data_IF_027220206739
#
_entry.id   IF_027220206739
#
_cell.length_a   1.000
_cell.length_b   1.000
_cell.length_c   1.000
_cell.angle_alpha   90.00
_cell.angle_beta   90.00
_cell.angle_gamma   90.00
#
_symmetry.space_group_name_H-M   'P 1'
#
loop_
_entity.id
_entity.type
_entity.pdbx_description
1 polymer ?
#
# COMPACT_ATOMS: atom_id res chain seq x y z
N UNK A 1 -14.09 -12.85 19.99
CA UNK A 1 -12.65 -12.81 19.70
C UNK A 1 -12.22 -11.85 18.56
N UNK A 2 -11.02 -11.03 19.43
CA UNK A 2 -10.29 -10.12 17.95
C UNK A 2 -11.06 -8.53 18.42
N UNK A 3 -12.01 -8.53 18.68
CA UNK A 3 -12.93 -7.19 19.06
C UNK A 3 -12.68 -5.99 18.14
N UNK A 4 -13.64 -6.61 16.44
CA UNK A 4 -14.21 -5.90 15.61
C UNK A 4 -11.97 -5.77 14.32
N UNK A 5 -11.08 -6.56 14.82
CA UNK A 5 -10.11 -6.58 14.53
C UNK A 5 -9.05 -5.85 15.09
N UNK A 6 -9.35 -5.21 16.19
CA UNK A 6 -7.90 -4.45 17.31
C UNK A 6 -7.26 -5.73 17.71
N UNK A 7 -7.24 -7.26 18.05
CA UNK A 7 -6.68 -7.91 18.16
C UNK A 7 -6.85 -9.54 16.81
N UNK A 8 -5.34 -9.55 16.87
CA UNK A 8 -5.07 -10.25 15.65
C UNK A 8 -5.02 -11.79 16.16
N UNK A 9 -6.36 -12.14 16.36
CA UNK A 9 -6.62 -13.78 16.44
C UNK A 9 -6.34 -15.10 15.48
N UNK A 10 -5.75 -14.22 14.58
CA UNK A 10 -6.07 -15.23 13.42
C UNK A 10 -4.20 -15.95 13.41
N UNK A 11 -3.56 -14.86 13.66
CA UNK A 11 -2.05 -15.54 13.83
C UNK A 11 -1.59 -16.39 14.96
N UNK A 12 -2.76 -16.36 16.24
CA UNK A 12 -2.15 -16.77 17.09
C UNK A 12 -2.80 -18.86 16.77
N UNK A 13 -3.46 -19.07 15.78
CA UNK A 13 -4.07 -19.85 15.23
C UNK A 13 -3.18 -20.68 14.05
N UNK A 14 -2.35 -19.86 13.79
CA UNK A 14 -1.34 -20.09 12.52
C UNK A 14 -1.85 -19.35 11.14
N UNK A 15 -2.90 -18.61 11.37
CA UNK A 15 -3.30 -17.97 10.32
C UNK A 15 -1.86 -16.75 9.89
N UNK A 16 -1.01 -16.99 9.55
CA UNK A 16 0.20 -15.59 9.42
C UNK A 16 -0.59 -14.48 8.27
N UNK A 17 -0.82 -13.17 8.38
CA UNK A 17 -1.32 -12.25 7.77
C UNK A 17 -0.47 -12.29 6.32
N UNK A 18 -0.88 -12.24 5.42
CA UNK A 18 -0.46 -12.33 3.87
C UNK A 18 -0.50 -11.15 3.21
N UNK A 19 0.23 -10.38 1.80
CA UNK A 19 0.29 -9.25 1.81
C UNK A 19 -1.12 -9.18 0.59
N UNK A 20 -1.31 -7.75 0.91
CA UNK A 20 -3.22 -7.31 0.57
C UNK A 20 -3.46 -7.13 -1.00
N UNK A 21 -4.03 -8.26 -1.77
CA UNK A 21 -4.15 -8.02 -3.14
C UNK A 21 -5.26 -7.30 -3.21
N UNK A 22 -5.33 -6.59 -4.67
CA UNK A 22 -5.58 -5.61 -5.09
C UNK A 22 -6.10 -5.86 -6.63
N UNK A 23 -6.92 -4.87 -7.16
CA UNK A 23 -7.62 -4.65 -8.84
C UNK A 23 -6.12 -4.36 -9.23
N UNK A 24 -5.59 -3.86 -9.19
CA UNK A 24 -4.30 -3.11 -10.00
C UNK A 24 -3.33 -4.70 -10.19
N UNK A 25 -3.00 -5.20 -9.31
CA UNK A 25 -2.34 -6.49 -9.15
C UNK A 25 -2.95 -7.55 -10.17
N UNK A 26 -4.29 -7.58 -10.02
CA UNK A 26 -4.95 -8.96 -10.74
C UNK A 26 -4.96 -8.29 -12.18
N UNK A 27 -5.22 -6.38 -12.36
CA UNK A 27 -4.77 -6.17 -14.08
C UNK A 27 -3.07 -6.46 -14.05
N UNK A 28 -2.53 -6.67 -13.38
CA UNK A 28 -0.95 -6.55 -13.90
C UNK A 28 -0.56 -7.99 -13.74
N UNK A 29 -1.39 -9.13 -13.51
CA UNK A 29 -1.24 -10.86 -13.53
C UNK A 29 -2.14 -10.56 -15.77
N UNK A 30 -2.97 -9.85 -15.59
CA UNK A 30 -3.35 -9.90 -17.24
C UNK A 30 -2.39 -9.20 -18.44
N UNK A 31 -1.66 -8.99 -17.76
CA UNK A 31 -0.79 -8.35 -19.05
C UNK A 31 -0.86 -7.05 -18.92
N UNK A 32 -2.01 -5.84 -18.06
CA UNK A 32 -1.66 -4.74 -17.97
C UNK A 32 -0.63 -4.19 -17.54
N UNK A 33 0.06 -2.97 -18.20
CA UNK A 33 1.29 -2.40 -17.66
C UNK A 33 1.14 -1.57 -16.70
N UNK A 34 2.09 -0.81 -15.81
CA UNK A 34 1.80 -0.20 -15.06
C UNK A 34 1.06 1.24 -15.44
N UNK A 35 1.68 1.86 -16.52
CA UNK A 35 1.77 3.01 -16.77
C UNK A 35 2.51 4.41 -16.60
N UNK A 36 1.98 4.78 -16.57
CA UNK A 36 2.80 6.54 -15.85
C UNK A 36 2.38 6.28 -14.48
N UNK A 37 3.99 7.04 -13.96
CA UNK A 37 4.02 6.81 -12.34
C UNK A 37 3.88 8.25 -12.05
N UNK A 38 3.33 8.45 -10.44
CA UNK A 38 3.19 9.67 -10.05
C UNK A 38 2.58 9.62 -8.75
N UNK A 39 2.77 10.39 -7.83
CA UNK A 39 2.92 10.46 -6.47
C UNK A 39 0.91 11.26 -6.03
N UNK A 40 0.45 10.48 -5.59
CA UNK A 40 -0.74 11.18 -4.73
C UNK A 40 -0.37 12.08 -3.78
N UNK A 41 -0.92 12.98 -3.15
CA UNK A 41 -0.91 13.50 -2.29
C UNK A 41 -1.59 12.83 -1.04
N UNK A 42 -0.91 12.28 0.54
CA UNK A 42 -1.40 11.85 1.02
C UNK A 42 -1.45 10.14 0.92
N UNK A 43 -1.61 9.83 -0.36
CA UNK A 43 -2.13 8.57 -0.49
C UNK A 43 -0.66 7.82 -0.75
N UNK A 44 0.10 8.93 -1.70
CA UNK A 44 1.63 8.27 -1.78
C UNK A 44 1.95 7.73 -3.82
N UNK A 45 2.87 6.91 -3.67
CA UNK A 45 3.14 6.37 -4.82
C UNK A 45 2.20 5.75 -5.37
N UNK A 46 1.67 6.06 -6.73
CA UNK A 46 0.96 5.21 -7.75
C UNK A 46 1.08 5.01 -9.21
N UNK A 47 0.52 3.90 -9.94
CA UNK A 47 0.62 3.91 -11.32
C UNK A 47 -0.77 4.11 -11.96
N UNK A 48 -1.13 4.79 -13.47
CA UNK A 48 -2.68 4.57 -14.08
C UNK A 48 -3.11 3.19 -13.61
N UNK A 49 -2.44 1.95 -14.03
CA UNK A 49 -3.12 0.77 -13.83
C UNK A 49 -3.11 0.37 -12.11
N UNK A 50 -2.75 0.71 -11.09
CA UNK A 50 -3.20 0.77 -10.05
C UNK A 50 -4.29 1.75 -9.47
N UNK A 51 -4.52 3.07 -9.76
CA UNK A 51 -4.96 3.72 -9.56
C UNK A 51 -6.48 3.67 -10.15
N UNK A 52 -6.64 2.83 -11.61
CA UNK A 52 -8.03 2.57 -12.04
C UNK A 52 -8.07 1.29 -11.15
N UNK A 53 -7.06 0.15 -11.04
CA UNK A 53 -7.86 -1.10 -9.48
C UNK A 53 -8.11 -0.48 -8.46
N UNK A 54 -7.84 0.94 -7.53
CA UNK A 54 -8.78 1.77 -7.13
C UNK A 54 -9.59 2.04 -7.34
N UNK A 55 -10.12 2.39 -8.64
CA UNK A 55 -11.71 3.16 -8.42
C UNK A 55 -12.43 2.00 -8.59
N UNK A 56 -11.99 0.65 -9.27
CA UNK A 56 -12.82 -0.47 -9.45
C UNK A 56 -13.13 -0.64 -7.97
N UNK A 57 -11.88 -1.14 -7.18
CA UNK A 57 -12.33 -1.31 -5.85
C UNK A 57 -13.33 -0.63 -5.23
N UNK A 58 -13.44 0.77 -5.24
CA UNK A 58 -14.76 1.89 -4.97
C UNK A 58 -16.16 1.48 -5.20
N UNK A 59 -15.78 0.93 -6.57
CA UNK A 59 -17.24 0.92 -7.42
C UNK A 59 -17.75 0.02 -7.41
N UNK A 60 -17.11 -1.58 -6.41
CA UNK A 60 -17.63 -2.73 -6.09
C UNK A 60 -17.19 -3.70 -5.53
N UNK A 61 -15.76 -3.44 -4.87
CA UNK A 61 -15.20 -4.11 -3.95
C UNK A 61 -14.77 -3.76 -2.46
N UNK A 62 -15.40 -2.34 -2.45
CA UNK A 62 -14.98 -1.81 -1.15
C UNK A 62 -15.90 -1.81 -0.49
N UNK A 63 -15.95 -3.05 0.80
CA UNK A 63 -17.05 -3.36 1.59
C UNK A 63 -17.43 -1.61 2.69
N UNK A 64 -15.85 -1.12 2.93
CA UNK A 64 -15.72 0.14 4.04
C UNK A 64 -16.66 1.51 3.36
N UNK A 65 -16.33 1.40 1.93
CA UNK A 65 -17.16 2.40 1.00
C UNK A 65 -18.40 2.12 0.92
N UNK A 66 -19.24 0.91 0.78
CA UNK A 66 -20.23 0.57 0.93
C UNK A 66 -21.08 0.49 2.03
N UNK A 67 -20.32 0.52 3.19
CA UNK A 67 -21.20 1.07 4.63
C UNK A 67 -21.15 2.31 4.75
N UNK A 68 -20.03 3.30 4.30
CA UNK A 68 -19.34 4.33 4.74
C UNK A 68 -20.40 5.53 3.95
N UNK A 69 -20.65 5.10 2.36
CA UNK A 69 -21.09 6.15 1.14
C UNK A 69 -22.36 5.57 0.74
N UNK A 70 -21.79 4.75 -0.17
CA UNK A 70 -22.86 3.85 -1.00
C UNK A 70 -24.52 3.62 0.00
N UNK A 71 -24.49 3.12 1.81
CA UNK A 71 -25.58 2.35 2.53
C UNK A 71 -25.65 3.32 3.40
N UNK A 72 -27.07 4.04 3.58
CA UNK A 72 -27.44 5.27 4.40
C UNK A 72 -27.94 4.00 5.53
N UNK A 73 -26.85 3.84 6.42
CA UNK A 73 -26.27 2.66 7.96
C UNK A 73 -27.07 3.26 9.10
N UNK A 74 -27.10 4.76 8.96
CA UNK A 74 -27.25 5.43 10.25
C UNK A 74 -26.10 5.73 11.26
N UNK A 75 -25.30 5.34 11.46
CA UNK A 75 -24.02 4.84 12.19
C UNK A 75 -23.02 5.00 11.37
N UNK A 76 -22.67 5.49 10.64
CA UNK A 76 -21.29 5.60 9.63
C UNK A 76 -21.59 6.93 8.47
N UNK A 77 -21.19 7.55 8.24
CA UNK A 77 -21.12 8.76 7.35
C UNK A 77 -20.01 8.80 6.12
N UNK A 78 -20.15 9.63 5.31
CA UNK A 78 -19.44 9.59 4.24
C UNK A 78 -17.59 10.29 4.44
N UNK A 79 -18.18 11.07 5.52
CA UNK A 79 -16.93 11.88 6.29
C UNK A 79 -16.11 10.46 7.21
N UNK A 80 -16.57 9.59 7.36
CA UNK A 80 -15.92 8.53 8.44
C UNK A 80 -14.90 8.36 7.80
N UNK A 81 -15.39 7.82 5.71
CA UNK A 81 -14.69 7.02 4.69
C UNK A 81 -13.53 7.74 4.30
N UNK A 82 -13.74 9.42 4.18
CA UNK A 82 -12.14 10.02 3.60
C UNK A 82 -11.20 10.27 5.28
N UNK A 83 -11.74 10.58 6.32
CA UNK A 83 -11.14 10.41 7.71
C UNK A 83 -10.49 9.21 7.69
N UNK A 84 -10.78 7.93 7.55
CA UNK A 84 -10.24 7.08 7.51
C UNK A 84 -9.21 6.74 6.17
N UNK A 85 -9.62 7.32 5.12
CA UNK A 85 -8.25 7.20 4.09
C UNK A 85 -7.09 8.09 4.51
N UNK A 86 -7.52 9.13 4.79
CA UNK A 86 -6.80 10.34 5.47
C UNK A 86 -5.86 9.66 6.45
N UNK A 87 -5.98 9.00 7.66
CA UNK A 87 -5.57 8.53 8.38
C UNK A 87 -4.71 7.34 8.19
N UNK A 88 -4.59 6.59 7.15
CA UNK A 88 -4.65 5.46 6.52
C UNK A 88 -2.94 5.85 5.62
N UNK A 89 -3.06 6.89 4.69
CA UNK A 89 -2.01 8.19 4.34
C UNK A 89 -1.12 8.42 5.50
N UNK A 90 -1.37 9.27 6.30
CA UNK A 90 -0.63 9.49 7.72
C UNK A 90 -0.09 8.51 8.12
N UNK A 91 -0.58 7.53 8.38
CA UNK A 91 0.16 6.28 8.97
C UNK A 91 0.60 5.58 8.07
N UNK A 92 0.72 5.89 6.91
CA UNK A 92 2.11 5.32 6.17
C UNK A 92 2.89 5.95 5.57
N UNK A 93 3.12 7.16 5.88
CA UNK A 93 3.63 8.76 6.26
C UNK A 93 4.57 7.98 7.24
N UNK A 94 4.06 8.55 8.80
CA UNK A 94 4.52 8.05 9.58
C UNK A 94 5.91 6.84 9.53
N UNK A 95 5.07 5.48 9.60
CA UNK A 95 5.88 4.43 9.19
C UNK A 95 7.15 4.78 8.59
N UNK A 96 6.94 5.10 7.12
CA UNK A 96 8.27 5.23 6.10
C UNK A 96 8.65 6.54 6.46
N UNK A 97 8.66 7.62 7.65
CA UNK A 97 9.31 8.66 7.48
C UNK A 97 10.75 8.34 7.72
N UNK A 98 11.42 7.79 8.57
CA UNK A 98 12.72 7.45 8.32
C UNK A 98 13.70 6.48 7.10
N UNK A 99 12.83 5.75 6.15
CA UNK A 99 13.06 5.48 5.13
C UNK A 99 13.57 6.18 4.20
N UNK A 100 12.31 7.77 4.01
CA UNK A 100 12.51 8.55 3.08
C UNK A 100 13.05 9.89 3.29
N UNK A 101 13.63 9.68 5.05
CA UNK A 101 15.16 10.69 5.07
C UNK A 101 16.07 10.49 4.94
N UNK A 102 16.20 8.64 5.03
CA UNK A 102 17.59 8.70 4.51
C UNK A 102 18.10 8.19 3.16
N UNK A 103 16.86 7.74 2.47
CA UNK A 103 16.87 7.83 0.93
C UNK A 103 17.06 9.65 0.13
N UNK A 104 16.56 10.76 1.15
CA UNK A 104 16.60 11.52 0.60
C UNK A 104 18.06 12.60 0.56
N UNK A 105 19.07 11.80 1.99
CA UNK A 105 20.07 12.39 2.29
C UNK A 105 21.25 11.36 1.41
N UNK A 106 20.62 9.88 0.65
CA UNK A 106 21.69 9.15 0.53
C UNK A 106 21.58 8.90 -1.10
N UNK A 107 20.11 9.54 -1.91
CA UNK A 107 19.43 9.17 -3.00
C UNK A 107 20.38 10.64 -3.76
N UNK A 108 20.76 10.50 -5.13
CA UNK A 108 21.26 11.34 -5.61
C UNK A 108 19.80 12.58 -6.55
N UNK A 109 18.32 11.38 -6.57
CA UNK A 109 17.20 11.55 -7.21
C UNK A 109 16.35 10.28 -6.23
N UNK A 110 15.41 11.65 -5.21
CA UNK A 110 14.58 10.61 -4.58
C UNK A 110 13.17 10.39 -5.19
N UNK A 111 13.09 11.22 -6.32
CA UNK A 111 11.74 10.97 -7.19
C UNK A 111 11.97 9.75 -7.82
N UNK A 112 13.19 9.73 -8.26
CA UNK A 112 13.62 7.86 -9.16
C UNK A 112 13.45 7.14 -8.35
N UNK A 113 14.32 7.38 -6.96
CA UNK A 113 14.61 6.08 -6.21
C UNK A 113 13.08 5.58 -5.55
N UNK A 114 12.16 6.69 -5.63
CA UNK A 114 10.92 6.12 -4.24
C UNK A 114 10.46 5.24 -5.81
N UNK A 115 10.30 5.98 -7.06
CA UNK A 115 9.47 5.33 -8.12
C UNK A 115 10.44 3.74 -8.71
N UNK A 116 11.62 3.64 -8.51
CA UNK A 116 12.22 2.57 -8.73
C UNK A 116 11.80 1.18 -8.06
N UNK A 117 11.99 1.72 -6.60
CA UNK A 117 11.74 0.49 -5.85
C UNK A 117 10.08 0.29 -5.67
N UNK A 118 8.72 1.39 -5.59
CA UNK A 118 7.60 1.05 -5.98
C UNK A 118 6.91 0.02 -6.93
N UNK A 119 8.27 0.42 -8.27
CA UNK A 119 7.80 -0.31 -9.13
C UNK A 119 8.43 -1.75 -8.98
N UNK A 120 9.53 -2.05 -8.37
CA UNK A 120 10.08 -3.35 -7.61
C UNK A 120 8.93 -3.89 -7.13
N UNK A 121 8.66 -3.35 -6.14
CA UNK A 121 7.44 -3.72 -4.90
C UNK A 121 6.07 -4.48 -5.64
N UNK A 122 5.84 -3.41 -6.55
CA UNK A 122 4.58 -4.10 -7.50
C UNK A 122 4.55 -5.07 -8.20
N UNK A 123 5.60 -5.22 -9.06
CA UNK A 123 6.26 -6.44 -10.06
C UNK A 123 6.33 -7.85 -8.92
N UNK A 124 6.68 -8.01 -7.78
CA UNK A 124 6.84 -8.59 -6.91
C UNK A 124 5.37 -9.02 -6.37
N UNK A 125 4.75 -8.35 -6.32
CA UNK A 125 3.60 -8.27 -5.47
C UNK A 125 2.50 -9.18 -6.57
N UNK A 126 2.60 -8.60 -8.16
CA UNK A 126 1.81 -9.16 -8.90
C UNK A 126 2.22 -10.76 -9.08
N UNK A 127 3.27 -10.79 -9.10
CA UNK A 127 3.95 -12.06 -9.29
C UNK A 127 4.24 -13.19 -8.38
N UNK A 128 3.50 -12.82 -6.99
CA UNK A 128 3.65 -13.52 -5.48
C UNK A 128 4.72 -14.29 -5.44
N UNK A 129 5.95 -13.10 -5.57
CA UNK A 129 7.42 -13.62 -5.03
C UNK A 129 7.79 -13.39 -3.78
N UNK A 130 7.76 -14.03 -2.83
CA UNK A 130 8.05 -14.59 -1.48
C UNK A 130 9.29 -14.38 -1.42
N UNK A 131 10.25 -14.30 -2.00
CA UNK A 131 11.93 -13.76 -1.64
C UNK A 131 11.75 -12.55 -1.24
N UNK A 132 12.49 -12.29 -0.22
CA UNK A 132 12.61 -11.31 0.07
C UNK A 132 14.50 -11.42 -0.40
N UNK A 133 14.15 -10.61 -1.34
CA UNK A 133 15.79 -10.04 -2.08
C UNK A 133 16.07 -9.27 -1.43
N UNK A 134 17.70 -9.52 -1.22
CA UNK A 134 18.31 -8.59 -0.52
C UNK A 134 18.47 -6.95 -0.05
N UNK A 135 17.78 -6.77 -1.52
CA UNK A 135 17.93 -5.22 -1.69
C UNK A 135 16.69 -4.60 -0.64
N UNK A 136 15.62 -5.49 -0.60
CA UNK A 136 14.85 -4.70 -0.12
C UNK A 136 13.85 -5.56 1.86
N UNK A 137 15.31 -6.16 2.41
CA UNK A 137 14.92 -6.39 3.63
C UNK A 137 15.26 -4.83 4.42
N UNK A 138 13.79 -5.05 5.13
CA UNK A 138 13.86 -3.82 6.21
C UNK A 138 15.01 -3.47 7.33
N UNK A 139 15.78 -4.31 7.19
CA UNK A 139 17.59 -4.40 7.52
C UNK A 139 18.30 -3.78 7.01
N UNK A 140 18.21 -3.80 5.79
CA UNK A 140 19.05 -3.25 4.78
C UNK A 140 19.04 -1.60 4.20
N UNK A 141 18.36 -1.11 5.09
CA UNK A 141 17.72 0.50 4.92
C UNK A 141 18.98 1.05 6.58
N UNK A 142 19.42 0.08 7.41
CA UNK A 142 20.15 0.79 8.31
C UNK A 142 22.07 0.30 7.81
N UNK A 143 21.68 -0.26 6.84
CA UNK A 143 23.41 -1.09 6.13
C UNK A 143 23.81 0.10 5.18
N UNK A 144 23.24 1.08 4.69
CA UNK A 144 23.61 2.09 4.16
C UNK A 144 25.13 2.98 4.78
N UNK A 145 24.79 3.32 5.95
CA UNK A 145 25.95 3.52 6.55
C UNK A 145 26.82 2.96 7.06
N UNK A 146 27.26 2.31 6.14
CA UNK A 146 28.57 1.11 6.48
C UNK A 146 29.68 1.09 5.39
N UNK A 147 29.93 1.92 4.24
CA UNK A 147 31.02 2.00 3.48
C UNK A 147 31.25 3.53 2.93
#
# INVERSE_FOLDING_TARGET
LGIAGIFDVASYYGLNKRDKEDYGQTLGVWGAGPGCYFVLPVLGPTTIRDSVGSLVSIAGGDAWYNVTVVNDTQYFSEADYYASRLLDGIDFRAKNLESFDSLEKNSVDLYASVRSLYLQDRYRKIRNIDKTTDTLSDDDWEEVDSQ
#
